data_IF_331115230329
#
_entry.id   IF_331115230329
#
_cell.length_a   1.000
_cell.length_b   1.000
_cell.length_c   1.000
_cell.angle_alpha   90.00
_cell.angle_beta   90.00
_cell.angle_gamma   90.00
#
_symmetry.space_group_name_H-M   'P 1'
#
loop_
_entity.id
_entity.type
_entity.pdbx_description
1 polymer ?
#
# COMPACT_ATOMS: atom_id res chain seq x y z
N UNK A 1 12.98 6.91 20.25
CA UNK A 1 12.85 8.07 20.23
C UNK A 1 12.61 8.42 21.72
N UNK A 2 13.04 8.78 22.59
CA UNK A 2 11.96 9.55 23.53
C UNK A 2 11.28 10.59 23.34
N UNK A 3 9.80 10.70 23.36
CA UNK A 3 9.01 11.58 23.21
C UNK A 3 9.09 12.36 24.15
N UNK A 4 9.32 13.65 24.55
CA UNK A 4 9.65 14.80 25.40
C UNK A 4 8.36 15.38 25.74
N UNK A 5 8.17 14.98 26.74
CA UNK A 5 6.81 14.73 27.68
C UNK A 5 6.99 16.50 27.37
N UNK A 6 5.75 17.43 26.77
CA UNK A 6 5.65 18.52 26.70
C UNK A 6 4.92 18.66 27.66
N UNK A 7 4.78 18.57 29.04
CA UNK A 7 4.44 19.87 30.39
C UNK A 7 5.14 19.79 31.24
N UNK A 8 5.44 21.14 31.67
CA UNK A 8 6.54 21.54 32.49
C UNK A 8 6.27 21.30 34.07
N UNK A 9 6.78 20.48 34.38
CA UNK A 9 6.63 20.45 36.02
C UNK A 9 6.02 19.62 36.86
N UNK A 10 5.05 18.42 36.41
CA UNK A 10 4.27 17.92 37.06
C UNK A 10 4.51 16.34 36.15
N UNK A 11 5.39 15.29 36.75
CA UNK A 11 5.48 14.03 36.86
C UNK A 11 4.10 13.62 37.07
N UNK A 12 2.81 13.25 36.65
CA UNK A 12 1.75 12.27 37.10
C UNK A 12 2.36 11.41 37.47
N UNK A 13 1.72 11.18 38.17
CA UNK A 13 1.86 10.15 39.40
C UNK A 13 1.38 8.81 38.28
N UNK A 14 2.07 7.66 38.98
CA UNK A 14 2.42 6.62 38.19
C UNK A 14 1.18 5.69 37.92
N UNK A 15 0.11 5.81 38.86
CA UNK A 15 -1.34 5.02 39.63
C UNK A 15 -2.36 6.17 38.51
N UNK A 16 -1.76 7.31 38.25
CA UNK A 16 -2.96 7.53 37.07
C UNK A 16 -2.60 8.13 35.53
N UNK A 17 -1.69 7.40 35.30
CA UNK A 17 -1.53 6.58 33.93
C UNK A 17 -2.43 5.20 34.07
N UNK A 18 -3.07 5.23 33.42
CA UNK A 18 -3.92 4.00 32.63
C UNK A 18 -2.65 2.83 32.57
N UNK A 19 -1.54 3.58 31.99
CA UNK A 19 -0.37 2.63 31.24
C UNK A 19 0.74 2.99 32.05
N UNK A 20 1.09 1.71 32.08
CA UNK A 20 2.95 2.24 32.54
C UNK A 20 3.69 2.46 31.50
N UNK A 21 4.74 3.79 32.40
CA UNK A 21 5.65 4.47 31.28
C UNK A 21 6.24 3.35 29.94
N UNK A 22 6.66 3.94 29.16
CA UNK A 22 7.29 3.28 27.34
C UNK A 22 8.30 2.61 28.49
N UNK A 23 9.34 2.95 29.67
CA UNK A 23 10.49 2.59 30.05
C UNK A 23 10.30 2.09 30.63
N UNK A 24 9.52 1.72 31.62
CA UNK A 24 9.04 0.91 32.40
C UNK A 24 8.88 -0.45 32.02
N UNK A 25 7.91 -0.66 30.44
CA UNK A 25 7.66 -1.79 29.95
C UNK A 25 8.98 -2.23 29.27
N UNK A 26 9.78 -1.30 28.25
CA UNK A 26 10.85 -2.30 28.15
C UNK A 26 11.75 -2.55 29.11
N UNK A 27 12.13 -1.83 30.56
CA UNK A 27 12.86 -2.48 31.19
C UNK A 27 11.96 -3.89 32.19
N UNK A 28 10.73 -4.13 31.93
CA UNK A 28 10.28 -5.06 32.26
C UNK A 28 10.48 -5.89 31.42
N UNK A 29 10.17 -6.12 29.85
CA UNK A 29 10.81 -6.90 28.99
C UNK A 29 12.74 -7.26 29.07
N UNK A 30 13.23 -6.65 29.33
CA UNK A 30 14.63 -6.61 29.28
C UNK A 30 15.01 -7.97 30.52
N UNK A 31 13.95 -7.20 31.88
CA UNK A 31 14.26 -7.88 32.94
C UNK A 31 14.08 -9.63 32.73
N UNK A 32 12.56 -9.88 32.21
CA UNK A 32 11.85 -11.06 32.12
C UNK A 32 13.07 -11.56 30.34
N UNK A 33 13.28 -10.88 29.56
CA UNK A 33 14.28 -11.64 28.82
C UNK A 33 15.63 -12.06 29.66
N UNK A 34 16.02 -11.25 30.12
CA UNK A 34 17.73 -11.52 31.13
C UNK A 34 17.11 -13.06 31.79
N UNK A 35 16.21 -13.37 32.29
CA UNK A 35 15.85 -14.56 33.24
C UNK A 35 15.80 -15.89 32.11
N UNK A 36 15.10 -15.80 31.03
CA UNK A 36 15.35 -17.04 29.80
C UNK A 36 16.57 -17.80 29.78
N UNK A 37 16.88 -18.66 29.70
CA UNK A 37 18.15 -19.63 29.66
C UNK A 37 18.69 -19.03 28.38
N UNK A 38 20.52 -19.25 28.18
CA UNK A 38 20.95 -18.59 27.09
C UNK A 38 20.81 -19.22 25.78
N UNK A 39 20.40 -20.23 25.66
CA UNK A 39 19.93 -21.12 24.12
C UNK A 39 18.72 -19.75 23.87
N UNK A 40 17.87 -19.94 24.55
CA UNK A 40 16.75 -19.40 24.07
C UNK A 40 16.80 -18.00 23.79
N UNK A 41 17.75 -17.05 24.81
CA UNK A 41 18.11 -15.19 24.63
C UNK A 41 18.79 -15.96 23.20
N UNK A 42 19.91 -16.90 23.03
CA UNK A 42 20.61 -16.59 21.48
C UNK A 42 19.66 -16.90 20.19
N UNK A 43 18.52 -17.41 20.45
CA UNK A 43 17.86 -17.88 18.94
C UNK A 43 17.86 -16.98 18.51
N UNK A 44 18.55 -17.41 16.87
CA UNK A 44 18.64 -16.69 15.84
C UNK A 44 16.75 -16.74 15.68
N UNK A 45 16.13 -15.85 15.03
CA UNK A 45 14.62 -16.07 14.05
C UNK A 45 15.16 -15.75 12.96
N UNK A 46 14.40 -15.95 11.61
CA UNK A 46 14.64 -15.23 10.25
C UNK A 46 13.62 -14.44 10.22
N UNK A 47 14.06 -13.26 10.61
CA UNK A 47 12.88 -12.00 10.53
C UNK A 47 13.55 -11.35 9.27
N UNK A 48 13.66 -11.71 8.22
CA UNK A 48 13.41 -11.64 6.47
C UNK A 48 12.28 -10.98 6.14
N UNK A 49 11.46 -11.36 6.39
CA UNK A 49 9.80 -11.05 5.85
C UNK A 49 9.71 -9.66 6.96
N UNK A 50 9.58 -9.70 7.96
CA UNK A 50 9.64 -8.50 8.70
C UNK A 50 10.80 -7.25 8.36
N UNK A 51 12.00 -7.83 8.30
CA UNK A 51 12.95 -6.60 7.80
C UNK A 51 12.29 -5.66 6.39
N UNK A 52 11.51 -7.11 5.36
CA UNK A 52 11.37 -6.51 3.97
C UNK A 52 9.99 -5.62 4.63
N UNK A 53 8.75 -5.89 5.56
CA UNK A 53 7.92 -5.21 5.88
C UNK A 53 8.05 -3.73 5.97
N UNK A 54 8.45 -3.79 7.44
CA UNK A 54 9.57 -2.66 8.13
C UNK A 54 10.39 -2.01 7.40
N UNK A 55 10.93 -2.33 6.29
CA UNK A 55 11.87 -1.37 4.74
C UNK A 55 10.64 -0.36 4.15
N UNK A 56 9.85 -1.28 3.53
CA UNK A 56 8.98 -0.61 3.00
C UNK A 56 7.52 0.45 4.00
N UNK A 57 7.39 0.39 5.15
CA UNK A 57 6.45 1.12 6.08
C UNK A 57 7.22 2.45 5.83
N UNK A 58 8.86 1.96 6.40
CA UNK A 58 9.60 3.21 7.10
C UNK A 58 9.77 4.16 5.79
N UNK A 59 10.21 3.18 4.58
CA UNK A 59 10.01 4.12 3.28
C UNK A 59 8.51 4.92 2.95
N UNK A 60 7.78 3.97 3.54
CA UNK A 60 6.78 4.93 2.71
C UNK A 60 5.81 6.29 3.34
N UNK A 61 5.86 5.82 5.04
CA UNK A 61 5.44 6.35 5.90
C UNK A 61 6.52 7.25 7.21
N UNK A 62 7.56 7.02 6.99
CA UNK A 62 8.58 7.31 8.09
C UNK A 62 9.04 8.42 7.87
N UNK A 63 9.36 9.22 9.13
CA UNK A 63 10.40 10.50 8.81
C UNK A 63 11.47 10.92 8.55
N UNK A 64 10.80 11.42 7.27
CA UNK A 64 12.21 10.76 6.01
C UNK A 64 13.96 11.39 6.80
N UNK A 65 14.72 12.03 7.58
CA UNK A 65 15.45 11.89 8.19
C UNK A 65 16.05 10.98 8.88
N UNK A 66 15.06 10.26 9.82
CA UNK A 66 15.22 9.32 10.61
C UNK A 66 15.40 8.24 10.27
N UNK A 67 14.73 8.13 8.62
CA UNK A 67 14.27 6.85 7.76
C UNK A 67 15.75 6.29 7.17
N UNK A 68 15.97 8.02 6.07
CA UNK A 68 17.64 7.94 5.61
C UNK A 68 18.73 7.49 6.96
N UNK A 69 18.73 7.80 8.14
CA UNK A 69 19.55 6.87 9.02
C UNK A 69 19.78 5.72 9.43
N UNK A 70 18.47 5.10 9.46
CA UNK A 70 18.10 3.97 9.57
C UNK A 70 18.46 2.54 8.08
N UNK A 71 18.62 3.72 7.17
CA UNK A 71 18.63 3.10 6.08
C UNK A 71 20.09 3.54 5.09
N UNK A 72 21.09 3.69 5.93
CA UNK A 72 22.80 3.90 5.66
C UNK A 72 23.22 2.97 5.32
N UNK A 73 22.75 1.83 5.43
CA UNK A 73 23.25 0.38 5.09
C UNK A 73 23.53 0.15 3.87
N UNK A 74 24.32 -0.71 3.14
CA UNK A 74 25.07 -0.67 1.66
C UNK A 74 24.04 -2.17 1.06
N UNK A 75 22.97 -3.03 1.97
CA UNK A 75 22.29 -3.87 1.62
C UNK A 75 21.49 -3.61 0.90
N UNK A 76 20.89 -4.37 -0.35
CA UNK A 76 19.27 -4.18 -1.14
C UNK A 76 17.97 -3.57 -0.72
N UNK A 77 18.02 -4.05 0.70
CA UNK A 77 16.50 -3.25 1.71
C UNK A 77 17.16 -1.47 1.51
N UNK A 78 18.18 -1.62 2.35
CA UNK A 78 18.89 -0.31 2.66
C UNK A 78 18.91 0.55 1.26
N UNK A 79 19.32 0.06 0.26
CA UNK A 79 19.23 1.08 -0.63
C UNK A 79 17.93 1.59 -1.19
N UNK A 80 17.24 0.31 -1.50
CA UNK A 80 15.68 0.55 -1.78
C UNK A 80 15.04 1.17 -1.11
N UNK A 81 15.11 1.49 0.45
CA UNK A 81 14.53 1.80 1.02
C UNK A 81 14.68 3.52 1.46
N UNK A 82 16.36 3.78 1.42
CA UNK A 82 16.68 4.79 0.88
C UNK A 82 16.29 5.42 -0.51
N UNK A 83 15.60 5.05 -1.74
CA UNK A 83 15.07 4.81 -2.79
C UNK A 83 14.15 5.40 -2.50
N UNK A 84 13.32 5.00 -1.75
CA UNK A 84 12.05 5.26 -2.18
C UNK A 84 11.46 6.53 -0.80
N UNK A 85 12.25 6.60 0.43
CA UNK A 85 12.33 8.20 1.06
C UNK A 85 12.96 8.78 -0.08
N UNK A 86 14.11 8.76 -0.54
CA UNK A 86 14.36 9.81 -1.65
C UNK A 86 13.53 10.64 -2.35
N UNK A 87 12.63 9.56 -3.51
CA UNK A 87 11.45 9.43 -4.09
C UNK A 87 10.30 10.52 -3.68
N UNK A 88 10.11 10.56 -2.01
CA UNK A 88 9.24 11.52 -1.24
C UNK A 88 9.62 12.57 -1.17
N UNK A 89 10.76 13.12 -1.20
CA UNK A 89 11.58 13.93 -1.30
C UNK A 89 11.76 14.80 -2.37
N UNK A 90 11.41 14.12 -3.46
CA UNK A 90 11.60 14.76 -5.19
C UNK A 90 13.02 14.73 -5.16
N UNK A 91 14.03 13.84 -4.95
CA UNK A 91 14.76 13.99 -4.61
C UNK A 91 15.34 12.68 -6.11
N UNK A 92 14.84 12.56 -6.94
CA UNK A 92 14.51 12.10 -8.73
C UNK A 92 16.09 10.96 -8.55
N UNK A 93 17.22 12.27 -8.77
CA UNK A 93 18.58 11.82 -9.52
C UNK A 93 19.45 10.53 -8.05
N UNK A 94 19.05 11.23 -6.95
CA UNK A 94 19.85 10.29 -6.08
C UNK A 94 19.06 8.70 -5.80
N UNK A 95 17.37 9.20 -5.68
CA UNK A 95 16.31 7.85 -5.61
C UNK A 95 16.80 6.83 -7.07
N UNK A 96 16.82 7.13 -7.95
CA UNK A 96 17.19 6.59 -9.02
C UNK A 96 18.20 5.82 -8.57
N UNK A 97 19.16 6.82 -8.49
CA UNK A 97 20.50 6.01 -7.91
C UNK A 97 21.04 4.83 -6.48
N UNK A 98 19.80 4.68 -6.03
CA UNK A 98 19.87 3.97 -4.49
C UNK A 98 19.03 2.94 -4.94
N UNK A 99 17.77 3.07 -6.07
CA UNK A 99 16.85 2.04 -6.65
C UNK A 99 18.15 0.89 -7.59
N UNK A 100 19.18 1.62 -8.57
CA UNK A 100 19.98 1.03 -9.30
C UNK A 100 20.73 0.12 -8.26
N UNK A 101 21.38 0.68 -7.32
CA UNK A 101 22.38 -0.07 -6.46
C UNK A 101 21.89 -1.54 -5.77
N UNK A 102 20.20 -0.84 -5.79
CA UNK A 102 19.20 -2.08 -4.94
C UNK A 102 19.11 -3.06 -6.16
N UNK A 103 19.06 -2.80 -7.13
CA UNK A 103 18.83 -3.52 -8.50
C UNK A 103 20.27 -4.40 -9.03
N UNK A 104 20.87 -3.87 -8.59
CA UNK A 104 22.77 -4.67 -8.93
C UNK A 104 22.66 -5.73 -7.59
N UNK A 105 22.74 -5.33 -6.45
CA UNK A 105 22.48 -6.07 -5.03
C UNK A 105 21.58 -7.08 -4.83
N UNK A 106 20.41 -7.31 -5.85
CA UNK A 106 19.37 -8.16 -5.51
C UNK A 106 18.64 -8.19 -6.99
N UNK A 107 19.11 -8.69 -8.07
CA UNK A 107 18.92 -8.18 -9.45
C UNK A 107 17.25 -8.87 -9.80
N UNK A 108 16.86 -10.25 -8.89
CA UNK A 108 15.82 -11.30 -9.18
C UNK A 108 14.95 -10.88 -7.77
N UNK A 109 14.97 -10.33 -7.14
CA UNK A 109 14.16 -9.53 -5.73
C UNK A 109 12.58 -9.06 -5.92
N UNK A 110 11.78 -9.77 -6.13
CA UNK A 110 10.64 -8.92 -6.87
C UNK A 110 9.98 -7.73 -5.61
N UNK A 111 10.53 -7.70 -4.76
CA UNK A 111 10.17 -6.39 -3.69
C UNK A 111 10.75 -5.50 -4.07
N UNK A 112 12.28 -5.53 -4.55
CA UNK A 112 12.86 -4.29 -5.13
C UNK A 112 12.73 -3.81 -6.41
N UNK A 113 12.40 -5.21 -7.32
CA UNK A 113 12.04 -4.71 -8.67
C UNK A 113 10.35 -4.22 -8.52
N UNK A 114 9.66 -4.10 -7.91
CA UNK A 114 8.35 -3.65 -7.63
C UNK A 114 8.87 -2.36 -7.21
N UNK A 115 9.56 -1.74 -6.01
CA UNK A 115 9.63 -0.78 -5.98
C UNK A 115 10.27 0.52 -6.92
N UNK A 116 11.27 -0.39 -7.26
CA UNK A 116 12.16 0.83 -8.52
C UNK A 116 11.46 0.84 -9.69
N UNK A 117 10.15 0.07 -10.04
CA UNK A 117 9.14 -0.02 -10.91
C UNK A 117 8.28 0.85 -10.92
N UNK A 118 7.84 0.84 -9.69
CA UNK A 118 6.63 2.40 -9.09
C UNK A 118 7.55 3.30 -8.99
N UNK A 119 8.98 3.35 -8.91
CA UNK A 119 9.17 4.83 -9.02
C UNK A 119 9.49 4.99 -10.22
N UNK A 120 9.86 4.10 -11.30
CA UNK A 120 9.54 4.95 -12.92
C UNK A 120 8.91 4.68 -13.07
N UNK A 121 7.86 4.07 -13.04
CA UNK A 121 6.19 4.70 -13.41
C UNK A 121 5.86 6.06 -12.84
N UNK A 122 5.85 6.42 -11.48
CA UNK A 122 5.74 7.96 -10.95
C UNK A 122 6.47 8.79 -11.94
N UNK A 123 7.37 8.59 -12.34
CA UNK A 123 8.73 9.68 -13.26
C UNK A 123 8.33 9.53 -14.21
N UNK A 124 7.48 8.66 -15.25
CA UNK A 124 6.73 8.70 -16.71
C UNK A 124 7.94 7.98 -17.61
N UNK A 125 8.76 7.18 -16.47
CA UNK A 125 9.95 6.50 -17.57
C UNK A 125 8.98 4.81 -17.18
N UNK A 126 8.33 4.86 -18.53
CA UNK A 126 7.19 3.66 -18.65
C UNK A 126 8.02 2.56 -19.25
N UNK A 127 8.93 2.60 -20.18
CA UNK A 127 9.81 1.88 -20.54
C UNK A 127 10.27 0.80 -19.57
N UNK A 128 11.20 1.67 -18.58
CA UNK A 128 11.78 1.02 -17.38
C UNK A 128 10.63 0.43 -16.66
N UNK A 129 9.57 0.74 -16.28
CA UNK A 129 8.71 0.68 -15.21
C UNK A 129 7.98 -0.55 -15.63
N UNK A 130 7.88 -0.38 -16.88
CA UNK A 130 7.28 -2.09 -17.65
C UNK A 130 8.34 -3.10 -17.65
N UNK A 131 9.67 -3.11 -17.82
CA UNK A 131 10.53 -4.25 -17.37
C UNK A 131 10.29 -4.69 -16.11
N UNK A 132 10.85 -3.98 -15.10
CA UNK A 132 10.53 -3.86 -13.93
C UNK A 132 9.56 -4.62 -13.06
N UNK A 133 8.44 -4.03 -13.58
CA UNK A 133 6.73 -4.63 -12.73
C UNK A 133 6.47 -6.14 -13.66
N UNK A 134 6.49 -6.89 -14.61
CA UNK A 134 6.59 -7.52 -15.44
C UNK A 134 7.13 -8.90 -14.37
N UNK A 135 8.86 -8.42 -14.23
CA UNK A 135 10.04 -9.22 -13.36
C UNK A 135 9.15 -9.45 -12.22
N UNK A 136 9.16 -8.60 -11.37
CA UNK A 136 8.61 -8.61 -10.37
C UNK A 136 6.79 -9.91 -10.10
N UNK A 137 6.23 -9.16 -11.29
CA UNK A 137 4.71 -10.33 -11.16
C UNK A 137 5.24 -11.64 -11.80
N UNK A 138 6.41 -12.10 -12.24
CA UNK A 138 7.05 -13.44 -12.66
C UNK A 138 7.41 -13.98 -11.76
N UNK A 139 8.43 -13.59 -10.88
CA UNK A 139 8.18 -13.84 -9.63
C UNK A 139 8.38 -14.20 -8.11
N UNK A 140 7.07 -13.14 -8.58
CA UNK A 140 5.73 -13.31 -7.61
C UNK A 140 4.54 -12.94 -7.92
N UNK A 141 3.83 -14.39 -8.22
CA UNK A 141 2.40 -13.95 -8.57
C UNK A 141 1.44 -13.70 -7.37
N UNK A 142 1.98 -13.45 -6.29
CA UNK A 142 1.06 -12.57 -5.46
C UNK A 142 0.77 -11.41 -4.96
N UNK A 143 2.23 -10.98 -5.81
CA UNK A 143 2.15 -9.46 -5.36
C UNK A 143 1.26 -8.37 -6.36
N UNK A 144 0.38 -8.38 -5.30
CA UNK A 144 -1.11 -7.44 -5.94
C UNK A 144 -0.30 -5.86 -6.41
N UNK A 145 0.73 -5.40 -5.77
CA UNK A 145 0.94 -4.45 -5.73
C UNK A 145 1.87 -4.28 -7.16
N UNK A 146 2.85 -4.70 -7.51
CA UNK A 146 3.03 -5.32 -8.82
C UNK A 146 2.03 -4.70 -10.07
N UNK A 147 1.13 -5.76 -9.77
CA UNK A 147 0.03 -5.77 -10.98
C UNK A 147 -0.97 -4.90 -10.85
N UNK A 148 -1.14 -3.69 -9.75
CA UNK A 148 -1.32 -2.87 -9.73
C UNK A 148 -1.11 -1.35 -10.16
N UNK A 149 0.16 -1.16 -10.39
CA UNK A 149 0.99 -0.14 -10.68
C UNK A 149 1.23 -0.86 -12.45
N UNK A 150 1.27 -1.88 -12.61
CA UNK A 150 1.27 -2.22 -14.34
C UNK A 150 -0.10 -1.86 -14.91
N UNK A 151 -0.80 -2.02 -14.02
CA UNK A 151 -2.41 -2.53 -14.88
C UNK A 151 -2.33 -0.46 -14.75
N UNK A 152 -2.09 0.18 -13.97
CA UNK A 152 -2.09 1.68 -14.09
C UNK A 152 -1.19 2.39 -15.18
N UNK A 153 0.48 1.46 -15.42
CA UNK A 153 1.46 2.28 -16.17
C UNK A 153 0.63 1.71 -17.78
N UNK A 154 -0.18 0.82 -18.11
CA UNK A 154 -1.25 0.31 -19.08
C UNK A 154 -2.17 1.13 -19.67
N UNK A 155 -2.59 1.94 -18.71
CA UNK A 155 -3.85 2.99 -18.44
C UNK A 155 -2.65 3.84 -19.25
N UNK A 156 -2.09 4.67 -18.50
CA UNK A 156 -1.41 5.97 -18.54
C UNK A 156 -0.41 5.75 -20.32
N UNK A 157 -0.74 4.61 -20.90
CA UNK A 157 0.17 4.14 -22.59
C UNK A 157 -1.00 3.95 -23.43
N UNK A 158 -2.16 4.11 -23.00
CA UNK A 158 -3.02 3.69 -23.96
C UNK A 158 -4.03 2.73 -24.02
N UNK A 159 -3.31 1.51 -23.24
CA UNK A 159 -3.70 0.01 -22.86
C UNK A 159 -4.30 -0.08 -21.96
N UNK A 160 -5.54 0.80 -22.14
CA UNK A 160 -6.65 0.24 -20.82
C UNK A 160 -7.41 -1.07 -21.01
N UNK A 161 -7.73 -2.05 -22.64
CA UNK A 161 -8.10 -2.99 -22.21
C UNK A 161 -7.07 -4.03 -21.63
N UNK A 162 -5.80 -4.08 -21.75
CA UNK A 162 -4.98 -4.82 -21.58
C UNK A 162 -5.20 -4.77 -19.86
N UNK A 163 -5.02 -3.65 -19.66
CA UNK A 163 -5.22 -3.42 -17.75
C UNK A 163 -5.97 -4.09 -17.40
N UNK A 164 -7.24 -4.12 -17.96
CA UNK A 164 -8.56 -4.90 -17.21
C UNK A 164 -8.10 -6.53 -16.15
N UNK A 165 -7.80 -7.32 -16.69
CA UNK A 165 -7.79 -8.41 -16.01
C UNK A 165 -6.87 -8.17 -15.01
N UNK A 166 -5.61 -6.90 -14.71
CA UNK A 166 -4.72 -6.78 -13.72
C UNK A 166 -5.77 -5.93 -12.66
N UNK A 167 -6.09 -5.39 -13.12
CA UNK A 167 -7.19 -5.01 -11.92
C UNK A 167 -8.13 -6.03 -11.47
N UNK A 168 -9.01 -6.87 -11.96
CA UNK A 168 -9.55 -7.65 -12.05
C UNK A 168 -9.02 -8.41 -11.02
N UNK A 169 -7.45 -8.71 -11.36
CA UNK A 169 -6.93 -10.32 -10.49
C UNK A 169 -6.59 -9.09 -8.74
N UNK A 170 -6.14 -8.01 -8.98
CA UNK A 170 -5.72 -7.20 -7.68
C UNK A 170 -7.35 -6.98 -6.83
N UNK A 171 -8.48 -6.89 -7.14
CA UNK A 171 -9.63 -7.26 -6.92
C UNK A 171 -10.33 -8.28 -5.76
N UNK A 172 -9.57 -9.50 -6.74
CA UNK A 172 -10.54 -10.58 -6.30
C UNK A 172 -9.38 -11.07 -5.09
N UNK A 173 -8.05 -10.14 -5.04
CA UNK A 173 -7.64 -10.71 -3.64
C UNK A 173 -7.71 -9.65 -2.40
N UNK A 174 -8.14 -8.16 -2.87
CA UNK A 174 -8.60 -6.89 -1.80
C UNK A 174 -9.03 -6.23 -2.51
N UNK A 175 -10.84 -6.96 -2.11
CA UNK A 175 -11.83 -6.85 -2.55
C UNK A 175 -12.09 -5.26 -2.14
N UNK A 176 -12.17 -5.13 -1.04
CA UNK A 176 -12.25 -3.55 -0.90
C UNK A 176 -11.79 -2.39 -0.85
N UNK A 177 -10.36 -2.78 -1.58
CA UNK A 177 -9.33 -1.56 -1.89
C UNK A 177 -10.13 -0.04 -2.60
N UNK A 178 -10.47 0.70 -2.08
CA UNK A 178 -10.94 2.06 -2.81
C UNK A 178 -10.12 2.62 -3.73
N UNK A 179 -9.47 2.64 -3.65
CA UNK A 179 -8.31 3.17 -4.35
C UNK A 179 -7.73 2.35 -6.24
N UNK A 180 -8.05 1.12 -5.85
CA UNK A 180 -8.01 0.06 -6.60
C UNK A 180 -9.39 0.14 -7.93
N UNK A 181 -10.57 0.18 -6.97
CA UNK A 181 -11.71 0.49 -7.33
C UNK A 181 -11.33 1.47 -8.37
N UNK A 182 -10.78 2.49 -7.44
CA UNK A 182 -11.29 4.12 -8.16
C UNK A 182 -10.24 3.75 -9.76
N UNK A 183 -8.97 3.36 -9.72
CA UNK A 183 -8.30 3.42 -10.87
C UNK A 183 -8.86 2.93 -12.16
N UNK A 184 -9.42 1.82 -11.81
CA UNK A 184 -10.29 0.40 -12.15
C UNK A 184 -11.28 1.69 -12.89
N UNK A 185 -12.06 2.10 -12.38
CA UNK A 185 -13.62 2.92 -13.08
C UNK A 185 -12.98 3.62 -14.09
N UNK A 186 -11.58 4.39 -13.71
CA UNK A 186 -11.13 5.29 -14.71
C UNK A 186 -10.79 4.42 -15.95
N UNK A 187 -9.97 3.40 -15.77
CA UNK A 187 -9.85 2.61 -17.07
C UNK A 187 -11.17 2.36 -17.32
N UNK A 188 -11.78 1.78 -16.87
CA UNK A 188 -13.23 1.22 -18.04
C UNK A 188 -13.39 2.63 -18.51
N UNK A 189 -13.79 3.74 -18.14
CA UNK A 189 -14.28 4.85 -18.28
C UNK A 189 -13.93 5.31 -20.12
N UNK A 190 -12.53 4.89 -20.19
CA UNK A 190 -11.79 5.66 -21.00
C UNK A 190 -12.01 4.80 -22.18
N UNK A 191 -12.77 3.25 -21.89
CA UNK A 191 -12.51 2.12 -23.36
C UNK A 191 -14.24 2.24 -23.45
N UNK A 192 -15.80 3.27 -22.86
CA UNK A 192 -16.63 3.21 -22.81
C UNK A 192 -17.52 2.50 -22.25
N UNK A 193 -16.50 1.77 -21.21
CA UNK A 193 -17.56 0.47 -20.17
C UNK A 193 -18.56 1.67 -19.02
N UNK A 194 -18.60 2.78 -19.14
CA UNK A 194 -19.18 3.45 -18.68
C UNK A 194 -20.17 2.86 -17.22
N UNK A 195 -21.07 2.22 -18.05
CA UNK A 195 -22.15 1.33 -16.26
C UNK A 195 -21.09 0.94 -15.57
N UNK A 196 -19.93 0.05 -15.56
CA UNK A 196 -19.18 -0.61 -14.76
C UNK A 196 -18.17 0.30 -14.56
N UNK A 197 -17.79 1.48 -14.73
CA UNK A 197 -17.66 2.82 -14.38
C UNK A 197 -17.97 2.79 -13.26
N UNK A 198 -18.91 3.32 -13.25
CA UNK A 198 -20.19 3.91 -12.27
C UNK A 198 -20.16 2.48 -11.05
N UNK A 199 -20.40 1.60 -11.49
CA UNK A 199 -20.03 0.53 -10.27
C UNK A 199 -19.11 0.65 -9.38
N UNK A 200 -18.10 0.34 -10.05
CA UNK A 200 -16.45 0.47 -9.67
C UNK A 200 -16.25 1.81 -8.65
N UNK A 201 -16.56 3.04 -9.16
CA UNK A 201 -16.53 4.54 -8.24
C UNK A 201 -17.84 4.46 -7.11
N UNK A 202 -19.16 3.46 -7.20
CA UNK A 202 -19.49 3.53 -6.34
C UNK A 202 -19.04 2.60 -4.99
N UNK A 203 -17.91 1.43 -5.35
CA UNK A 203 -17.07 1.12 -4.54
C UNK A 203 -15.95 1.56 -3.68
N UNK A 204 -15.91 2.59 -4.35
CA UNK A 204 -14.37 3.25 -3.95
C UNK A 204 -14.91 4.32 -3.53
N UNK A 205 -16.31 4.26 -3.33
CA UNK A 205 -17.24 5.75 -2.65
C UNK A 205 -17.53 4.69 -1.08
N UNK A 206 -18.12 3.30 -0.63
CA UNK A 206 -18.32 3.06 -0.29
C UNK A 206 -17.18 2.71 0.81
N UNK A 207 -16.29 1.99 0.41
CA UNK A 207 -15.07 1.60 1.44
C UNK A 207 -14.17 2.92 1.67
N UNK A 208 -14.33 3.88 1.08
CA UNK A 208 -13.47 5.04 1.26
C UNK A 208 -14.48 5.46 1.90
N UNK A 209 -15.82 5.22 2.65
CA UNK A 209 -16.96 5.93 3.46
C UNK A 209 -17.36 7.24 3.43
N UNK A 210 -17.50 7.45 2.09
CA UNK A 210 -18.07 8.55 1.70
C UNK A 210 -19.32 8.33 0.71
N UNK A 211 -20.50 8.73 2.00
CA UNK A 211 -21.98 8.29 1.60
C UNK A 211 -22.35 9.25 0.87
N UNK A 212 -22.25 10.16 0.81
CA UNK A 212 -22.63 11.31 -0.08
C UNK A 212 -22.24 10.72 -1.82
N UNK A 213 -20.98 10.30 -2.16
CA UNK A 213 -20.47 10.24 -3.44
C UNK A 213 -20.79 8.70 -3.74
N UNK A 214 -20.97 7.71 -2.55
CA UNK A 214 -21.69 6.39 -2.88
C UNK A 214 -23.34 6.40 -3.38
N UNK A 215 -23.84 7.27 -2.67
CA UNK A 215 -25.02 7.20 -3.24
C UNK A 215 -25.20 7.96 -4.58
N UNK A 216 -24.55 8.95 -5.04
CA UNK A 216 -24.34 9.50 -5.96
C UNK A 216 -24.09 8.36 -7.58
N UNK A 217 -22.98 7.96 -7.19
CA UNK A 217 -22.23 6.57 -8.03
C UNK A 217 -23.04 5.48 -8.16
N UNK A 218 -24.30 5.08 -6.90
CA UNK A 218 -25.16 3.92 -6.71
C UNK A 218 -26.06 4.36 -7.74
N UNK A 219 -26.88 5.66 -8.07
CA UNK A 219 -27.85 6.26 -8.42
C UNK A 219 -26.89 6.27 -9.89
N UNK A 220 -26.30 6.49 -10.28
CA UNK A 220 -25.19 6.56 -11.81
C UNK A 220 -25.20 5.01 -12.35
N UNK A 221 -24.68 4.55 -11.50
CA UNK A 221 -24.77 2.66 -11.77
C UNK A 221 -25.89 2.07 -12.45
N UNK A 222 -27.10 2.36 -11.37
CA UNK A 222 -28.37 2.14 -12.04
C UNK A 222 -28.98 2.51 -13.00
N UNK A 223 -28.75 3.78 -13.06
CA UNK A 223 -29.43 4.53 -14.87
C UNK A 223 -28.66 3.47 -15.80
N UNK A 224 -27.44 3.18 -15.62
CA UNK A 224 -26.65 2.73 -17.24
C UNK A 224 -26.68 1.00 -16.89
N UNK A 225 -26.96 0.49 -16.06
CA UNK A 225 -26.74 -1.08 -16.20
C UNK A 225 -28.16 -1.62 -16.15
N UNK A 226 -29.23 -1.11 -15.02
CA UNK A 226 -30.26 -1.55 -15.41
C UNK A 226 -30.76 -2.30 -16.70
N UNK A 227 -31.04 -2.47 -18.18
CA UNK A 227 -31.21 -2.29 -18.92
C UNK A 227 -29.55 -2.98 -19.61
N UNK A 228 -28.57 -3.38 -19.20
CA UNK A 228 -27.53 -4.32 -19.87
C UNK A 228 -27.04 -5.00 -18.92
N UNK A 229 -25.65 -6.06 -19.95
CA UNK A 229 -25.47 -6.99 -19.57
C UNK A 229 -24.21 -6.60 -18.36
N UNK A 230 -24.47 -5.73 -17.66
CA UNK A 230 -23.57 -5.26 -16.67
C UNK A 230 -24.59 -5.78 -15.30
N UNK A 231 -26.26 -5.69 -15.66
CA UNK A 231 -27.08 -6.42 -14.38
C UNK A 231 -26.31 -6.95 -13.88
N UNK A 232 -25.83 -7.60 -13.72
CA UNK A 232 -25.21 -8.82 -12.56
C UNK A 232 -23.94 -8.18 -11.68
N UNK A 233 -23.42 -7.54 -12.59
CA UNK A 233 -22.14 -6.64 -11.88
C UNK A 233 -23.30 -5.37 -10.85
N UNK A 234 -24.31 -5.24 -11.05
CA UNK A 234 -25.18 -4.20 -10.34
C UNK A 234 -25.71 -4.73 -8.99
N UNK A 235 -26.23 -5.95 -9.18
CA UNK A 235 -26.68 -6.75 -8.18
C UNK A 235 -26.02 -6.60 -7.06
N UNK A 236 -24.51 -6.45 -7.48
CA UNK A 236 -23.15 -7.50 -6.30
C UNK A 236 -23.30 -6.04 -5.88
N UNK A 237 -22.94 -4.94 -6.34
CA UNK A 237 -22.85 -3.61 -5.56
C UNK A 237 -24.48 -3.22 -4.97
N UNK A 238 -25.59 -3.27 -5.46
CA UNK A 238 -26.50 -3.06 -4.85
C UNK A 238 -26.90 -3.99 -3.19
N UNK A 239 -26.16 -5.06 -3.24
CA UNK A 239 -26.34 -5.78 -2.13
C UNK A 239 -25.58 -5.24 -0.80
N UNK A 240 -23.90 -4.65 -1.23
CA UNK A 240 -22.87 -4.00 -0.35
C UNK A 240 -22.91 -2.72 -0.29
N UNK A 241 -24.33 -1.99 -1.03
CA UNK A 241 -24.75 -0.69 -1.00
C UNK A 241 -25.93 -0.54 0.26
N UNK A 242 -26.43 -1.73 0.22
CA UNK A 242 -28.00 -1.48 1.01
C UNK A 242 -27.19 -2.25 2.38
N UNK A 243 -26.04 -3.02 3.00
CA UNK A 243 -25.59 -3.14 4.35
C UNK A 243 -24.50 -1.99 4.49
N UNK A 244 -24.21 -1.53 3.55
CA UNK A 244 -23.60 0.04 3.95
C UNK A 244 -24.44 1.03 4.88
N UNK A 245 -25.41 1.23 3.41
CA UNK A 245 -26.79 2.29 3.94
C UNK A 245 -27.10 1.65 5.43
N UNK A 246 -27.27 0.27 5.85
CA UNK A 246 -27.87 0.46 6.84
C UNK A 246 -26.80 0.89 8.53
N UNK A 247 -25.39 0.56 8.14
CA UNK A 247 -24.41 1.34 9.16
C UNK A 247 -24.68 2.15 9.20
N UNK A 248 -25.07 3.07 8.05
CA UNK A 248 -24.78 4.75 8.19
C UNK A 248 -26.05 5.62 8.54
N UNK A 249 -26.73 4.71 8.97
CA UNK A 249 -28.18 4.98 9.65
C UNK A 249 -28.42 5.14 10.70
N UNK A 250 -27.76 4.13 11.37
CA UNK A 250 -27.50 3.46 12.64
C UNK A 250 -26.57 4.50 13.23
N UNK A 251 -25.87 5.42 12.84
CA UNK A 251 -24.61 6.71 13.26
C UNK A 251 -26.00 7.43 13.47
#
# INVERSE_FOLDING_TARGET
MRQKSWMAGASVPAYLSTHPDIGDRINGIQARLSSFPAAIRNRSFDNRRFKRVQTVLWGRYGDSQAALQRFSGKDALSCMGSGMVLSRRNNVREAAAAFDQALQLAPKDPLVLREAGTFHYRKGDMARAEGLLRQAMQLDKNDFMARFFYARMLDETGRAQQAQPYYTEVLRAVPEAADVHEAYARSLGSIGKTGLAYIHMAYSAIYSNNRKLAERYFKQAKAKTEKSADSAAFRKLDAVYKERKEIWEDR
#
